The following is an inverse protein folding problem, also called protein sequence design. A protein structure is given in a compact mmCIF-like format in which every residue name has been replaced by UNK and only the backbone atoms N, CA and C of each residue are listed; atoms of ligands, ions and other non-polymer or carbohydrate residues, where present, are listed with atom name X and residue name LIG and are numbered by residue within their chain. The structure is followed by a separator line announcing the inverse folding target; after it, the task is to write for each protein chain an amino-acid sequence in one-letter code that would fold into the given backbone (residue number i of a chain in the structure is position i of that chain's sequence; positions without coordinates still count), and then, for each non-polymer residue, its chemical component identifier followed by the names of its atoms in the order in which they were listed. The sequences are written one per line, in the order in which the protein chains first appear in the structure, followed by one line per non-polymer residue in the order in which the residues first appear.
data_IF_203958707274
#
_entry.id   IF_203958707274
#
_cell.length_a   1.000
_cell.length_b   1.000
_cell.length_c   1.000
_cell.angle_alpha   90.00
_cell.angle_beta   90.00
_cell.angle_gamma   90.00
#
_symmetry.space_group_name_H-M   'P 1'
#
loop_
_entity.id
_entity.type
_entity.pdbx_description
1 polymer ?
#
# COMPACT_ATOMS: atom_id res chain seq x y z
N UNK A 1 6.40 -3.95 -0.14
CA UNK A 1 7.01 -2.70 -0.84
C UNK A 1 7.96 -2.01 -0.09
N UNK A 2 8.92 -1.23 -0.34
CA UNK A 2 9.59 -0.29 0.30
C UNK A 2 9.88 1.56 -0.05
N UNK A 3 9.67 2.39 0.65
CA UNK A 3 9.95 3.41 0.16
C UNK A 3 9.83 4.40 -1.40
N UNK A 4 10.86 3.46 -2.13
CA UNK A 4 11.50 3.70 -3.23
C UNK A 4 10.44 3.71 -4.12
N UNK A 5 9.00 2.90 -3.82
CA UNK A 5 7.80 3.06 -4.63
C UNK A 5 7.24 4.66 -5.18
N UNK A 6 7.87 5.51 -4.05
CA UNK A 6 7.73 6.60 -4.12
C UNK A 6 8.48 7.73 -4.75
N UNK A 7 9.85 7.06 -5.51
CA UNK A 7 10.92 7.70 -5.63
C UNK A 7 10.78 9.01 -7.19
N UNK A 8 10.04 8.65 -7.90
CA UNK A 8 9.68 8.93 -8.63
C UNK A 8 8.61 10.61 -8.78
N UNK A 9 7.51 10.09 -7.61
CA UNK A 9 6.69 10.85 -7.46
C UNK A 9 7.56 11.52 -6.86
N UNK A 10 8.08 11.80 -5.54
CA UNK A 10 8.75 12.37 -5.11
C UNK A 10 9.95 13.73 -5.76
N UNK A 11 10.38 12.85 -6.86
CA UNK A 11 11.31 13.61 -7.95
C UNK A 11 10.72 14.79 -8.48
N UNK A 12 9.25 14.40 -9.44
CA UNK A 12 8.09 14.76 -9.95
C UNK A 12 7.23 16.02 -9.59
N UNK A 13 7.40 15.92 -8.10
CA UNK A 13 6.87 17.28 -7.10
C UNK A 13 7.21 18.65 -7.49
N UNK A 14 6.56 19.39 -7.85
CA UNK A 14 7.04 21.05 -7.36
C UNK A 14 7.87 21.40 -5.84
N UNK A 15 8.71 22.30 -6.39
CA UNK A 15 9.38 22.20 -4.82
C UNK A 15 8.31 22.98 -3.95
N UNK A 16 8.98 23.05 -2.50
CA UNK A 16 8.30 23.16 -1.13
C UNK A 16 7.76 22.70 -0.40
N UNK A 17 7.33 21.19 -1.02
CA UNK A 17 6.79 20.00 -0.16
C UNK A 17 8.19 19.17 0.55
N UNK A 18 7.97 18.72 1.74
CA UNK A 18 8.63 18.22 2.74
C UNK A 18 7.81 16.69 2.80
N UNK A 19 8.63 15.70 1.65
CA UNK A 19 8.44 14.24 1.49
C UNK A 19 8.71 13.33 2.51
N UNK A 20 8.49 12.42 3.47
CA UNK A 20 8.77 11.23 3.88
C UNK A 20 7.96 10.29 3.91
N UNK A 21 8.48 8.87 3.65
CA UNK A 21 8.13 8.07 3.15
C UNK A 21 9.04 6.67 4.12
N UNK A 22 8.32 6.60 4.50
CA UNK A 22 8.53 4.93 5.72
C UNK A 22 8.57 4.00 4.59
N UNK A 23 9.43 3.08 4.90
CA UNK A 23 9.17 1.60 4.90
C UNK A 23 8.57 1.01 6.36
N UNK A 24 7.16 0.45 6.23
CA UNK A 24 6.99 -0.53 6.60
C UNK A 24 6.78 -1.86 6.63
N UNK A 25 6.88 -2.35 7.80
CA UNK A 25 7.24 -4.00 7.88
C UNK A 25 6.47 -4.55 7.18
N UNK A 26 6.35 -4.71 5.28
CA UNK A 26 5.45 -5.44 4.76
C UNK A 26 6.51 -5.95 3.89
N UNK A 27 7.02 -7.00 4.76
CA UNK A 27 8.47 -7.95 4.04
C UNK A 27 9.16 -7.19 3.07
N UNK A 28 9.48 -5.79 2.92
CA UNK A 28 10.83 -5.52 1.83
C UNK A 28 11.14 -4.06 2.98
N UNK A 29 11.23 -4.33 4.29
CA UNK A 29 11.78 -3.56 5.29
C UNK A 29 13.49 -4.21 5.22
N UNK A 30 14.17 -3.57 6.50
CA UNK A 30 15.40 -4.18 6.57
C UNK A 30 15.99 -4.35 8.03
N UNK A 31 15.06 -3.99 8.91
CA UNK A 31 15.57 -4.31 10.23
C UNK A 31 14.31 -5.07 10.73
N UNK A 32 14.64 -6.29 11.48
CA UNK A 32 13.59 -7.18 12.32
C UNK A 32 12.55 -6.55 13.27
N UNK A 33 11.74 -7.17 13.10
CA UNK A 33 10.54 -6.89 13.82
C UNK A 33 10.72 -7.19 15.23
N UNK A 34 10.36 -6.73 16.49
CA UNK A 34 9.97 -8.05 17.44
C UNK A 34 9.36 -9.13 17.70
N UNK A 35 9.49 -9.19 18.37
CA UNK A 35 8.98 -10.86 18.16
C UNK A 35 7.03 -10.85 18.58
N UNK A 36 7.09 -9.62 19.67
CA UNK A 36 5.79 -9.58 19.84
C UNK A 36 4.77 -8.28 18.78
N UNK A 37 5.74 -7.30 18.24
CA UNK A 37 5.07 -6.84 17.24
C UNK A 37 3.94 -6.78 16.74
N UNK A 38 3.08 -6.47 16.68
CA UNK A 38 1.28 -6.08 16.06
C UNK A 38 1.61 -5.85 14.31
N UNK A 39 2.08 -6.93 13.47
CA UNK A 39 1.75 -7.26 12.30
C UNK A 39 0.42 -7.17 11.47
N UNK A 40 -0.57 -7.16 12.46
CA UNK A 40 -2.09 -6.61 11.57
C UNK A 40 -2.44 -5.59 11.02
N UNK A 41 -3.27 -5.50 9.79
CA UNK A 41 -3.54 -4.32 9.33
C UNK A 41 -3.88 -3.11 10.64
N UNK A 42 -4.55 -2.85 11.50
CA UNK A 42 -5.12 -2.07 12.61
C UNK A 42 -3.42 -1.81 13.31
N UNK A 43 -2.77 -2.70 13.67
CA UNK A 43 -0.81 -2.61 14.20
C UNK A 43 -0.50 -1.50 13.07
N UNK A 44 -0.29 -2.28 12.04
CA UNK A 44 0.39 -1.46 11.07
C UNK A 44 -0.08 0.21 11.17
N UNK A 45 -1.80 0.42 11.60
CA UNK A 45 -2.03 1.76 11.21
C UNK A 45 -1.78 2.59 12.60
N UNK A 46 -1.73 1.75 13.88
CA UNK A 46 -1.07 2.46 14.65
C UNK A 46 0.26 2.84 15.00
N UNK A 47 1.19 2.16 14.19
CA UNK A 47 2.18 2.11 13.70
C UNK A 47 2.80 3.54 13.22
N UNK A 48 1.85 3.32 12.29
CA UNK A 48 1.88 4.67 11.26
C UNK A 48 1.52 5.93 12.19
N UNK A 49 0.32 5.80 12.70
CA UNK A 49 0.31 6.89 13.46
C UNK A 49 1.05 7.62 14.68
N UNK A 50 1.80 6.75 15.31
CA UNK A 50 3.29 6.64 16.00
C UNK A 50 4.11 7.46 15.25
N UNK A 51 4.52 6.90 14.13
CA UNK A 51 5.36 7.95 13.80
C UNK A 51 5.01 9.26 13.02
N UNK A 52 3.84 9.51 12.44
CA UNK A 52 4.03 10.68 12.84
C UNK A 52 3.57 11.60 13.85
N UNK A 53 3.29 11.03 15.49
CA UNK A 53 3.91 11.54 16.15
C UNK A 53 4.97 12.04 17.00
N UNK A 54 5.79 10.65 16.64
CA UNK A 54 7.55 10.45 16.83
C UNK A 54 8.04 11.63 16.12
N UNK A 55 7.54 12.10 14.91
CA UNK A 55 8.32 12.92 13.79
C UNK A 55 7.53 14.67 13.98
N UNK A 56 7.10 14.51 15.16
CA UNK A 56 5.95 15.64 15.23
C UNK A 56 5.14 16.19 13.96
N UNK A 57 4.58 15.37 13.07
CA UNK A 57 3.98 15.50 11.82
C UNK A 57 2.51 16.13 12.23
N UNK A 58 2.19 17.36 11.63
CA UNK A 58 0.70 17.85 11.34
C UNK A 58 0.46 18.23 10.33
N UNK A 59 -1.02 18.32 10.21
CA UNK A 59 -1.57 18.71 8.60
C UNK A 59 -1.44 17.87 7.77
N UNK A 60 -0.56 16.76 7.38
CA UNK A 60 -0.25 15.67 6.40
C UNK A 60 -1.03 15.82 5.41
N UNK A 61 -0.53 15.57 4.10
CA UNK A 61 -1.32 15.13 3.45
C UNK A 61 -0.88 13.85 3.29
N UNK A 62 -1.48 12.90 3.79
CA UNK A 62 -1.51 11.02 3.67
C UNK A 62 -1.40 10.39 2.58
N UNK A 63 -0.66 9.96 1.93
CA UNK A 63 -0.81 8.79 0.43
C UNK A 63 -0.65 7.37 0.57
N UNK A 64 -1.81 6.60 0.73
CA UNK A 64 -1.60 5.25 0.14
C UNK A 64 -1.65 4.30 -0.63
N UNK A 65 -0.98 3.26 -1.22
CA UNK A 65 -0.94 2.93 -2.50
C UNK A 65 -1.18 1.41 -2.26
N UNK A 66 -1.43 0.79 -2.63
CA UNK A 66 -2.25 -0.81 -2.38
C UNK A 66 -2.20 -1.27 -1.02
N UNK A 67 -2.06 -2.30 -0.74
CA UNK A 67 -1.82 -2.32 1.10
C UNK A 67 -1.70 -0.75 2.09
N UNK A 68 -1.08 0.04 1.60
CA UNK A 68 -0.73 1.57 2.08
C UNK A 68 -1.97 2.17 1.89
N UNK A 69 -2.92 2.01 1.33
CA UNK A 69 -3.79 2.74 1.31
C UNK A 69 -5.14 1.95 1.83
N UNK A 70 -5.04 0.60 1.99
CA UNK A 70 -5.91 0.19 3.43
C UNK A 70 -5.53 0.50 4.70
N UNK A 71 -4.55 0.90 5.00
CA UNK A 71 -3.70 1.22 6.30
C UNK A 71 -4.01 2.83 6.68
N UNK A 72 -4.28 3.50 5.14
CA UNK A 72 -5.00 4.30 5.45
C UNK A 72 -6.36 4.85 5.88
N UNK A 73 -7.06 3.97 5.39
CA UNK A 73 -8.46 3.63 5.42
C UNK A 73 -8.67 3.59 6.77
N UNK A 74 -7.98 3.01 7.57
CA UNK A 74 -8.35 2.71 9.30
C UNK A 74 -7.89 3.59 9.98
N UNK A 75 -6.84 4.16 9.32
CA UNK A 75 -6.30 5.63 10.11
C UNK A 75 -7.71 6.78 10.17
N UNK A 76 -8.07 6.92 8.58
CA UNK A 76 -9.31 7.96 8.75
C UNK A 76 -10.43 7.20 9.85
N UNK A 77 -10.84 6.46 9.73
CA UNK A 77 -11.84 5.88 10.44
C UNK A 77 -11.49 6.22 12.40
N UNK A 78 -10.08 5.73 12.93
CA UNK A 78 -10.00 5.89 13.91
C UNK A 78 -9.84 7.13 14.58
N UNK A 79 -9.80 8.57 13.65
CA UNK A 79 -9.46 9.52 14.18
C UNK A 79 -7.66 10.61 14.13
N UNK A 80 -7.34 10.52 12.56
CA UNK A 80 -5.67 10.80 12.92
C UNK A 80 -5.78 12.27 12.90
N UNK A 81 -5.88 12.86 13.69
CA UNK A 81 -5.67 13.86 14.11
C UNK A 81 -4.77 14.82 13.53
N UNK A 82 -3.60 14.08 13.43
CA UNK A 82 -2.27 14.52 12.82
C UNK A 82 -2.88 14.63 11.00
N UNK A 83 -3.85 14.36 10.46
CA UNK A 83 -4.16 13.72 9.08
C UNK A 83 -4.97 15.11 8.67
N UNK A 84 -4.18 16.03 7.74
CA UNK A 84 -5.11 17.34 7.21
C UNK A 84 -5.83 16.75 5.98
N UNK A 85 -5.23 15.85 5.33
CA UNK A 85 -5.87 15.65 3.66
C UNK A 85 -5.10 13.70 3.68
N UNK A 86 -5.72 13.50 2.75
CA UNK A 86 -5.46 12.25 2.22
C UNK A 86 -5.24 11.38 0.87
N UNK A 87 -5.06 10.45 0.26
CA UNK A 87 -4.82 10.76 -1.24
C UNK A 87 -4.58 8.90 -1.34
N UNK A 88 -5.64 8.26 -1.83
CA UNK A 88 -5.84 7.20 -1.77
C UNK A 88 -5.62 6.68 -3.48
N UNK A 89 -4.70 5.91 -3.52
CA UNK A 89 -4.25 5.57 -4.66
C UNK A 89 -4.34 4.08 -4.91
N UNK A 90 -5.19 3.38 -6.19
CA UNK A 90 -5.58 1.98 -6.36
C UNK A 90 -4.61 1.24 -5.22
N UNK A 91 -6.00 1.20 -4.40
CA UNK A 91 -5.88 0.40 -3.17
C UNK A 91 -6.79 -0.77 -2.59
N UNK A 92 -6.20 -1.19 -1.77
CA UNK A 92 -7.09 -2.32 -1.45
C UNK A 92 -8.27 -1.85 -0.42
N UNK A 93 -9.78 -2.23 -0.56
CA UNK A 93 -10.85 -1.50 -0.33
C UNK A 93 -11.88 -2.95 -0.58
N UNK A 94 -12.54 -3.02 0.93
CA UNK A 94 -14.05 -3.44 0.38
C UNK A 94 -13.88 -4.87 0.76
N UNK A 95 -14.57 -6.06 -0.19
CA UNK A 95 -14.40 -6.86 -0.29
C UNK A 95 -13.43 -7.90 -1.14
N UNK A 96 -12.36 -7.10 -1.94
CA UNK A 96 -11.63 -7.15 -2.16
C UNK A 96 -10.51 -7.64 -1.75
N UNK A 97 -10.74 -8.34 -0.46
CA UNK A 97 -9.56 -8.88 0.28
C UNK A 97 -9.05 -10.31 0.87
N UNK A 98 -8.42 -11.28 0.50
CA UNK A 98 -7.02 -10.80 -0.15
C UNK A 98 -7.83 -10.08 -1.54
N UNK A 99 -6.39 -9.47 -2.11
CA UNK A 99 -7.18 -8.73 -3.53
C UNK A 99 -6.62 -9.78 -4.80
N UNK A 100 -7.25 -10.17 -5.63
CA UNK A 100 -7.07 -10.54 -6.70
C UNK A 100 -6.58 -12.36 -6.44
N UNK A 101 -6.02 -12.79 -7.53
CA UNK A 101 -5.33 -13.64 -7.31
C UNK A 101 -3.70 -13.60 -6.16
N UNK A 102 -3.37 -12.30 -6.88
CA UNK A 102 -1.91 -12.68 -6.47
C UNK A 102 -1.98 -12.31 -5.02
N UNK A 103 -3.29 -11.50 -4.33
CA UNK A 103 -3.26 -11.52 -2.34
C UNK A 103 -3.90 -12.68 -2.26
N UNK A 104 -4.82 -13.22 -3.26
CA UNK A 104 -4.98 -15.04 -2.37
C UNK A 104 -3.60 -16.13 -2.48
N UNK A 105 -3.01 -15.54 -3.46
CA UNK A 105 -1.28 -16.35 -3.49
C UNK A 105 -0.98 -15.90 -2.37
N UNK A 106 -0.59 -14.73 -1.71
CA UNK A 106 0.40 -14.33 -0.84
C UNK A 106 -0.68 -15.06 0.70
N UNK A 107 -1.92 -14.55 0.64
CA UNK A 107 -2.52 -15.50 1.78
C UNK A 107 -2.07 -16.60 2.18
N UNK A 108 -2.05 -17.13 1.35
CA UNK A 108 -1.72 -18.86 1.10
C UNK A 108 -0.28 -19.47 1.83
N UNK A 109 0.85 -18.54 1.10
CA UNK A 109 2.13 -18.42 0.99
C UNK A 109 2.60 -18.09 2.61
N UNK A 110 1.97 -17.25 3.31
CA UNK A 110 1.91 -17.26 4.83
C UNK A 110 1.73 -17.85 5.70
N UNK A 111 0.87 -19.07 5.39
CA UNK A 111 0.70 -20.17 6.22
C UNK A 111 1.95 -21.36 6.07
N UNK A 112 2.92 -20.91 5.43
CA UNK A 112 4.30 -21.78 4.93
C UNK A 112 4.81 -21.68 6.48
N UNK A 113 5.66 -22.66 6.36
CA UNK A 113 7.07 -22.12 7.50
C UNK A 113 7.82 -21.12 6.79
N UNK A 114 8.72 -20.18 7.22
CA UNK A 114 9.38 -19.15 6.83
C UNK A 114 10.72 -19.91 5.71
N UNK A 115 11.34 -21.23 6.35
CA UNK A 115 12.18 -21.60 4.79
C UNK A 115 11.42 -21.94 4.06
N UNK A 116 10.68 -22.43 4.09
CA UNK A 116 9.22 -23.14 2.84
C UNK A 116 9.18 -21.70 2.24
N UNK A 117 8.70 -20.78 2.80
CA UNK A 117 8.43 -19.58 2.04
C UNK A 117 9.46 -18.76 1.21
N UNK A 118 10.31 -19.02 1.77
CA UNK A 118 12.14 -18.41 1.27
C UNK A 118 12.62 -18.96 0.00
N UNK A 119 12.13 -20.42 0.25
CA UNK A 119 12.44 -21.72 -0.99
C UNK A 119 11.32 -21.04 -1.80
N UNK A 120 10.22 -20.76 -1.97
CA UNK A 120 9.08 -20.79 -2.50
C UNK A 120 9.35 -19.14 -3.33
N UNK A 121 10.03 -17.79 -2.54
CA UNK A 121 10.05 -17.06 -3.01
C UNK A 121 11.06 -16.71 -4.23
N UNK A 122 12.14 -18.16 -3.92
CA UNK A 122 13.28 -17.63 -4.98
C UNK A 122 13.28 -17.46 -6.15
N UNK A 123 11.59 -18.37 -6.60
CA UNK A 123 11.50 -17.78 -8.27
C UNK A 123 11.01 -16.35 -8.39
N UNK A 124 10.98 -15.94 -7.44
CA UNK A 124 10.73 -14.52 -7.86
C UNK A 124 12.17 -13.59 -8.43
N UNK A 125 13.45 -14.44 -8.36
CA UNK A 125 14.42 -13.74 -8.90
C UNK A 125 14.21 -13.91 -10.79
N UNK A 126 13.48 -14.64 -11.05
CA UNK A 126 12.93 -14.78 -12.56
C UNK A 126 11.89 -13.71 -12.97
N UNK A 127 12.57 -12.97 -14.01
CA UNK A 127 12.05 -11.87 -14.64
C UNK A 127 10.25 -12.07 -14.96
N UNK A 128 10.53 -13.77 -15.95
CA UNK A 128 8.97 -14.10 -16.16
C UNK A 128 8.23 -14.55 -15.33
N UNK A 129 8.56 -14.99 -13.83
CA UNK A 129 7.49 -15.65 -12.71
C UNK A 129 7.01 -14.17 -12.08
N UNK A 130 7.65 -13.33 -12.30
CA UNK A 130 7.54 -12.03 -11.37
C UNK A 130 6.50 -11.53 -12.10
N UNK A 131 6.25 -11.42 -13.47
CA UNK A 131 4.89 -10.85 -14.00
C UNK A 131 3.75 -11.78 -14.25
N UNK A 132 3.85 -12.57 -13.46
CA UNK A 132 2.52 -13.58 -13.23
C UNK A 132 1.76 -13.26 -12.56
N UNK A 133 0.81 -13.61 -13.11
CA UNK A 133 -0.83 -12.72 -11.98
C UNK A 133 -0.80 -13.18 -10.85
N UNK A 134 -0.04 -13.84 -10.61
CA UNK A 134 0.49 -14.52 -9.18
C UNK A 134 1.97 -13.85 -8.22
N UNK A 135 2.13 -12.75 -8.99
CA UNK A 135 3.34 -11.87 -8.38
C UNK A 135 3.40 -10.53 -8.26
N UNK A 136 4.18 -9.23 -7.89
CA UNK A 136 4.27 -8.03 -7.93
C UNK A 136 4.31 -7.74 -9.25
N UNK A 137 5.12 -8.25 -9.98
CA UNK A 137 5.47 -7.81 -11.67
C UNK A 137 3.78 -7.53 -12.27
N UNK A 138 3.03 -8.10 -11.81
CA UNK A 138 1.52 -7.93 -12.30
C UNK A 138 1.35 -6.66 -11.83
N UNK A 139 1.24 -6.04 -11.13
CA UNK A 139 0.96 -4.96 -10.45
C UNK A 139 0.99 -3.53 -11.01
N UNK A 140 2.15 -4.02 -12.43
CA UNK A 140 3.10 -2.78 -12.57
C UNK A 140 3.26 -2.67 -14.45
N UNK A 141 2.76 -1.88 -15.00
CA UNK A 141 3.40 -1.89 -16.83
C UNK A 141 5.13 -1.70 -16.43
N UNK A 142 5.71 -0.86 -15.84
CA UNK A 142 7.23 -0.70 -15.95
C UNK A 142 8.10 -0.78 -14.95
N UNK A 143 7.32 -1.62 -13.53
CA UNK A 143 8.17 -1.34 -12.62
C UNK A 143 9.15 -2.62 -12.24
N UNK A 144 9.02 -3.39 -13.03
CA UNK A 144 9.77 -4.94 -12.66
C UNK A 144 11.31 -5.14 -11.96
N UNK A 145 12.07 -3.50 -12.46
CA UNK A 145 13.57 -3.96 -11.90
C UNK A 145 13.18 -3.30 -10.36
N UNK A 146 12.42 -2.70 -10.12
CA UNK A 146 11.73 -2.38 -8.52
C UNK A 146 11.35 -3.28 -7.74
N UNK A 147 10.35 -3.81 -8.81
CA UNK A 147 9.56 -5.54 -7.42
C UNK A 147 10.75 -6.73 -7.36
N UNK A 148 11.76 -6.47 -8.18
CA UNK A 148 12.79 -7.18 -7.75
C UNK A 148 13.75 -6.97 -7.20
N UNK A 149 14.19 -6.03 -6.85
CA UNK A 149 14.83 -4.99 -5.98
C UNK A 149 14.07 -5.39 -4.34
N UNK A 150 12.58 -4.76 -4.37
CA UNK A 150 11.90 -5.27 -2.94
C UNK A 150 12.07 -6.51 -2.57
N UNK A 151 11.80 -7.68 -3.51
CA UNK A 151 12.20 -8.57 -2.99
C UNK A 151 13.77 -9.06 -2.26
N UNK A 152 14.79 -8.26 -2.24
CA UNK A 152 16.07 -8.98 -1.56
C UNK A 152 16.22 -9.37 -0.15
N UNK A 153 15.31 -8.12 0.66
CA UNK A 153 15.40 -8.46 1.71
C UNK A 153 14.58 -9.64 1.92
N UNK A 154 13.91 -10.37 1.82
CA UNK A 154 13.43 -12.03 1.74
C UNK A 154 13.99 -12.58 1.10
N UNK A 155 14.94 -12.76 0.45
CA UNK A 155 15.40 -13.69 -0.51
C UNK A 155 16.81 -14.17 0.53
N UNK A 156 16.77 -12.85 1.19
CA UNK A 156 18.67 -12.87 1.86
C UNK A 156 18.63 -12.87 3.15
N UNK A 157 16.86 -12.52 3.87
CA UNK A 157 17.64 -11.98 5.60
C UNK A 157 16.51 -13.53 6.06
N UNK A 158 16.88 -13.96 7.10
CA UNK A 158 16.14 -15.02 7.49
C UNK A 158 14.57 -14.47 8.41
N UNK A 159 15.05 -13.11 9.10
CA UNK A 159 14.75 -12.26 10.43
C UNK A 159 13.21 -11.73 9.47
N UNK A 160 14.01 -11.49 8.38
CA UNK A 160 12.52 -10.65 7.23
C UNK A 160 11.74 -11.62 6.71
N UNK A 161 12.07 -12.75 6.48
CA UNK A 161 11.56 -14.06 5.83
C UNK A 161 10.50 -14.40 7.19
N UNK A 162 10.92 -14.30 8.24
CA UNK A 162 10.24 -14.69 9.18
C UNK A 162 8.77 -13.52 9.68
N UNK A 163 9.68 -12.59 9.47
CA UNK A 163 8.68 -11.53 9.49
C UNK A 163 7.87 -11.28 8.23
N UNK A 164 8.02 -11.57 7.45
CA UNK A 164 7.34 -11.24 6.31
C UNK A 164 5.80 -12.86 6.30
N UNK A 165 6.35 -13.41 6.82
CA UNK A 165 5.37 -14.69 7.40
C UNK A 165 4.37 -14.35 8.11
N UNK A 166 4.95 -13.65 9.04
CA UNK A 166 3.64 -13.13 10.36
C UNK A 166 2.95 -12.30 9.32
N UNK A 167 3.78 -11.25 9.12
CA UNK A 167 2.82 -10.00 8.20
C UNK A 167 1.64 -10.71 7.45
N UNK A 168 1.91 -11.55 6.80
CA UNK A 168 0.89 -12.16 5.81
C UNK A 168 -0.12 -12.71 6.89
N UNK A 169 0.25 -13.61 7.57
CA UNK A 169 -0.74 -14.39 8.30
C UNK A 169 -1.57 -12.96 9.27
N UNK A 170 -0.87 -11.85 9.75
CA UNK A 170 -1.81 -10.96 10.22
C UNK A 170 -2.67 -10.40 9.81
N UNK A 171 -2.25 -9.39 8.56
CA UNK A 171 -2.68 -8.68 8.09
C UNK A 171 -4.37 -10.01 6.72
N UNK A 172 -3.79 -10.83 6.91
CA UNK A 172 -5.00 -11.75 6.56
C UNK A 172 -5.90 -12.65 6.99
N UNK A 173 -5.64 -12.58 8.05
CA UNK A 173 -6.63 -12.96 9.00
C UNK A 173 -8.22 -12.53 9.26
N UNK A 174 -8.42 -10.86 8.84
CA UNK A 174 -9.70 -10.69 9.39
C UNK A 174 -9.86 -10.25 7.59
N UNK A 175 -10.88 -10.89 7.35
CA UNK A 175 -11.26 -10.93 5.52
C UNK A 175 -12.28 -9.41 5.68
N UNK A 176 -12.75 -9.19 6.78
CA UNK A 176 -14.19 -8.02 6.82
C UNK A 176 -13.29 -6.64 6.97
N UNK A 177 -12.42 -7.05 7.47
CA UNK A 177 -11.83 -5.64 8.46
C UNK A 177 -11.73 -4.60 6.90
N UNK A 178 -11.75 -4.10 6.20
CA UNK A 178 -11.74 -3.23 4.74
C UNK A 178 -13.57 -3.01 4.59
N UNK A 179 -14.42 -3.82 4.56
CA UNK A 179 -15.65 -4.14 4.58
C UNK A 179 -16.45 -2.83 5.86
N UNK A 180 -15.34 -3.05 7.30
CA UNK A 180 -15.72 -2.58 8.58
C UNK A 180 -15.32 -1.15 8.21
N UNK A 181 -14.27 -1.03 7.66
CA UNK A 181 -13.49 0.00 7.68
C UNK A 181 -14.39 1.42 6.39
N UNK A 182 -14.70 0.70 5.58
CA UNK A 182 -15.19 1.64 4.77
C UNK A 182 -16.82 2.36 5.43
N UNK A 183 -17.51 1.12 6.66
CA UNK A 183 -18.60 2.04 7.05
C UNK A 183 -18.43 3.03 8.15
N UNK A 184 -17.17 3.32 8.60
CA UNK A 184 -16.35 4.68 9.17
C UNK A 184 -16.35 5.41 8.12
N UNK A 185 -16.29 5.74 7.21
CA UNK A 185 -15.42 6.63 6.03
C UNK A 185 -16.32 7.76 5.79
N UNK A 186 -17.75 7.66 6.18
CA UNK A 186 -18.72 8.80 5.71
C UNK A 186 -18.50 9.99 6.86
N UNK A 187 -18.01 9.62 7.88
CA UNK A 187 -17.53 9.99 9.23
C UNK A 187 -16.04 11.08 8.69
N UNK A 188 -15.71 10.79 7.33
CA UNK A 188 -13.92 11.44 7.63
C UNK A 188 -14.62 13.04 7.23
N UNK A 189 -14.74 14.39 7.99
CA UNK A 189 -14.70 15.45 7.22
C UNK A 189 -13.49 16.20 7.17
N UNK A 190 -12.67 15.85 6.06
CA UNK A 190 -11.44 15.78 5.56
C UNK A 190 -11.22 15.86 4.50
N UNK A 191 -10.40 16.60 3.38
CA UNK A 191 -10.37 16.57 2.02
C UNK A 191 -9.63 15.26 1.59
N UNK A 192 -10.16 14.56 0.64
CA UNK A 192 -9.75 12.95 0.17
C UNK A 192 -9.56 13.44 -1.32
N UNK A 193 -8.57 12.70 -1.86
CA UNK A 193 -8.48 12.69 -3.19
C UNK A 193 -8.39 10.67 -3.51
N UNK A 194 -8.98 9.92 -4.26
CA UNK A 194 -8.80 8.66 -5.33
C UNK A 194 -8.58 8.99 -6.21
N UNK A 195 -7.00 7.99 -6.66
CA UNK A 195 -6.51 8.06 -7.97
C UNK A 195 -6.77 7.02 -8.17
N UNK A 196 -7.01 6.43 -9.29
CA UNK A 196 -7.31 5.20 -9.44
C UNK A 196 -6.82 4.94 -11.09
N UNK A 197 -5.82 3.95 -11.22
CA UNK A 197 -6.04 3.05 -12.46
C UNK A 197 -7.38 2.55 -13.35
N UNK A 198 -7.11 2.92 -14.53
CA UNK A 198 -8.43 2.92 -15.77
C UNK A 198 -8.14 1.25 -15.66
N UNK A 199 -7.07 0.38 -15.91
CA UNK A 199 -6.62 -0.49 -16.26
C UNK A 199 -6.41 -1.68 -15.47
N UNK A 200 -7.20 -0.93 -13.77
CA UNK A 200 -5.86 -2.08 -12.44
C UNK A 200 -6.77 -3.09 -12.90
N UNK A 201 -6.04 -4.32 -12.86
CA UNK A 201 -6.05 -5.95 -12.76
C UNK A 201 -5.95 -6.16 -11.24
N UNK A 202 -6.11 -5.86 -10.31
CA UNK A 202 -6.26 -6.48 -9.31
C UNK A 202 -7.09 -5.47 -8.28
N UNK A 203 -7.16 -4.26 -8.17
CA UNK A 203 -8.07 -3.14 -7.61
C UNK A 203 -8.79 -2.49 -8.68
N UNK A 204 -10.13 -3.38 -8.84
CA UNK A 204 -11.60 -2.85 -9.54
C UNK A 204 -11.54 -1.89 -9.07
N UNK A 205 -11.77 -0.91 -10.51
CA UNK A 205 -11.82 0.55 -10.79
C UNK A 205 -13.08 0.92 -10.29
N UNK A 206 -14.18 0.03 -10.10
CA UNK A 206 -15.24 0.21 -9.49
C UNK A 206 -15.20 0.72 -7.82
N UNK A 207 -14.51 0.31 -7.38
CA UNK A 207 -13.69 0.46 -6.42
C UNK A 207 -13.49 1.51 -5.64
N UNK A 208 -12.62 3.01 -6.84
CA UNK A 208 -12.17 3.59 -6.52
C UNK A 208 -13.20 4.63 -6.58
N UNK A 209 -14.15 4.62 -6.99
CA UNK A 209 -15.56 5.62 -7.42
C UNK A 209 -16.42 5.16 -6.47
N UNK A 210 -16.38 3.79 -5.91
CA UNK A 210 -17.33 3.63 -4.57
C UNK A 210 -16.52 4.77 -3.60
N UNK A 211 -15.26 4.42 -3.04
CA UNK A 211 -14.38 5.11 -1.99
C UNK A 211 -15.04 7.08 -2.25
N UNK A 212 -15.00 7.77 -3.62
CA UNK A 212 -15.09 8.89 -3.89
C UNK A 212 -16.47 8.88 -3.79
N UNK A 213 -17.57 8.44 -3.74
CA UNK A 213 -19.11 8.13 -3.51
C UNK A 213 -18.97 8.08 -1.77
N UNK A 214 -18.11 7.13 -0.86
CA UNK A 214 -18.58 7.42 0.23
C UNK A 214 -18.08 8.09 1.26
N UNK A 215 -16.87 8.96 0.98
CA UNK A 215 -15.98 10.10 1.49
C UNK A 215 -16.64 11.41 1.11
N UNK A 216 -17.52 12.19 2.20
CA UNK A 216 -18.34 13.55 1.88
C UNK A 216 -16.90 14.50 0.67
N UNK A 217 -15.81 14.68 1.03
CA UNK A 217 -15.22 15.78 0.36
C UNK A 217 -14.29 14.71 -0.64
N UNK A 218 -14.72 13.95 -1.28
CA UNK A 218 -13.59 12.87 -1.82
C UNK A 218 -13.58 13.58 -3.87
N UNK A 219 -12.92 13.51 -4.04
CA UNK A 219 -12.20 13.46 -5.72
C UNK A 219 -12.16 12.65 -6.00
N UNK A 220 -12.46 11.92 -7.16
CA UNK A 220 -11.78 10.77 -8.13
C UNK A 220 -11.08 11.28 -9.37
N UNK A 221 -9.76 10.73 -9.60
CA UNK A 221 -8.90 11.01 -10.84
C UNK A 221 -8.60 9.29 -11.40
N UNK A 222 -9.27 9.54 -12.40
CA UNK A 222 -8.57 8.02 -13.33
C UNK A 222 -7.41 8.21 -14.29
N UNK A 223 -6.63 7.43 -13.86
CA UNK A 223 -5.24 7.50 -14.86
C UNK A 223 -5.04 6.07 -15.62
N UNK A 224 -4.54 6.57 -16.68
CA UNK A 224 -4.94 5.14 -17.84
C UNK A 224 -3.00 4.95 -17.90
N UNK A 225 -3.07 3.78 -18.88
CA UNK A 225 -1.41 3.43 -18.59
C UNK A 225 -1.13 3.15 -17.60
N UNK A 226 -2.05 2.81 -17.00
CA UNK A 226 -0.74 2.21 -15.27
C UNK A 226 -1.86 1.21 -14.85
N UNK A 227 -1.15 -0.11 -14.10
CA UNK A 227 -2.07 -0.65 -13.37
C UNK A 227 -1.81 -0.05 -11.44
N UNK A 228 -2.36 -1.30 -10.66
CA UNK A 228 -2.11 -0.80 -9.55
C UNK A 228 -1.13 0.32 -8.70
N UNK A 229 0.12 -0.29 -9.52
CA UNK A 229 0.83 0.76 -8.78
C UNK A 229 1.60 2.30 -9.80
N UNK A 230 0.76 2.78 -9.50
CA UNK A 230 0.17 4.28 -10.35
C UNK A 230 1.59 4.79 -10.23
N UNK A 231 2.45 4.81 -8.69
CA UNK A 231 3.52 5.46 -8.53
C UNK A 231 4.46 5.05 -9.32
N UNK A 232 4.86 3.76 -9.76
CA UNK A 232 6.13 3.45 -10.87
C UNK A 232 5.65 3.52 -12.67
N UNK A 233 4.30 3.37 -12.46
CA UNK A 233 3.93 3.99 -14.35
C UNK A 233 3.87 5.05 -14.16
N UNK A 234 3.07 6.22 -13.52
CA UNK A 234 2.43 7.19 -14.03
C UNK A 234 3.41 8.06 -13.31
N UNK A 235 4.61 8.29 -12.71
CA UNK A 235 4.73 9.00 -11.46
C UNK A 235 4.45 10.66 -12.05
N UNK A 236 4.47 11.23 -12.39
CA UNK A 236 4.52 12.55 -13.00
C UNK A 236 3.00 12.99 -12.88
N UNK A 237 1.93 12.28 -13.37
CA UNK A 237 0.64 12.29 -13.55
C UNK A 237 0.17 11.74 -11.81
N UNK A 238 1.05 11.39 -11.32
CA UNK A 238 0.87 11.49 -10.08
C UNK A 238 0.89 12.46 -8.96
N UNK A 239 2.26 13.00 -9.33
CA UNK A 239 2.97 13.89 -8.39
C UNK A 239 2.06 15.41 -9.06
N UNK A 240 2.13 15.73 -10.04
CA UNK A 240 0.65 16.35 -10.64
C UNK A 240 -0.61 16.81 -9.86
N UNK A 241 -1.58 15.72 -9.97
CA UNK A 241 -2.50 15.61 -9.18
C UNK A 241 -2.35 15.57 -7.55
N UNK A 242 -1.23 15.15 -7.17
CA UNK A 242 -0.85 15.16 -5.58
C UNK A 242 -0.77 16.69 -5.47
N UNK A 243 0.20 17.30 -5.57
CA UNK A 243 0.22 18.57 -6.18
C UNK A 243 -0.80 19.68 -6.29
N UNK A 244 -1.67 19.38 -7.30
CA UNK A 244 -2.78 20.35 -7.47
C UNK A 244 -3.94 20.00 -5.89
N UNK A 245 -3.80 18.82 -5.57
CA UNK A 245 -4.89 18.76 -4.35
C UNK A 245 -4.06 19.32 -2.97
N UNK A 246 -2.90 19.20 -3.16
CA UNK A 246 -2.45 19.60 -1.81
C UNK A 246 -1.24 21.15 -1.90
N UNK A 247 -1.65 21.48 -2.11
CA UNK A 247 -1.36 23.09 -2.16
C UNK A 247 -2.89 23.99 -2.28
#
# INVERSE_FOLDING_TARGET
MDASLWDGVIASLPAGYRCVAPTLPLAAHRHAMNADADLSLPGLARLLAEFLDRLDLHDVTLVGNDTGGAIVQLLMGEGADRVGRVVLVSCDAFDNWPPGLTGKVLALTGKLPPLVFGLFMQQMRLRPLRRLPVAFGWLTKRGDAVTARWMRPVLRQAEIRRDAVRVLRAVFADRDILVRAAERLPGFGRPALVVWASEDRVMPPAHGRRLAELIPDARLVQVGDSYTLIPLDQPGILARVIGEFAG
#
